data_IF_123686319788
#
_entry.id   IF_123686319788
#
_cell.length_a   1.000
_cell.length_b   1.000
_cell.length_c   1.000
_cell.angle_alpha   90.00
_cell.angle_beta   90.00
_cell.angle_gamma   90.00
#
_symmetry.space_group_name_H-M   'P 1'
#
loop_
_entity.id
_entity.type
_entity.pdbx_description
1 polymer ?
#
# COMPACT_ATOMS: atom_id res chain seq x y z
N UNK A 1 17.82 19.82 1.85
CA UNK A 1 16.99 19.21 3.30
C UNK A 1 15.76 18.01 2.61
N UNK A 2 15.50 18.25 1.15
CA UNK A 2 14.41 17.39 0.70
C UNK A 2 14.78 16.01 0.26
N UNK A 3 15.80 15.56 0.39
CA UNK A 3 15.55 13.92 0.65
C UNK A 3 15.65 13.29 2.00
N UNK A 4 16.04 14.03 3.09
CA UNK A 4 15.72 13.44 4.49
C UNK A 4 14.26 12.34 4.61
N UNK A 5 13.15 13.04 4.24
CA UNK A 5 11.94 12.50 4.33
C UNK A 5 11.66 11.53 2.87
N UNK A 6 12.35 11.40 2.26
CA UNK A 6 12.11 10.29 1.48
C UNK A 6 12.98 9.08 1.51
N UNK A 7 14.29 9.27 2.29
CA UNK A 7 15.29 8.27 3.02
C UNK A 7 14.28 7.69 4.10
N UNK A 8 13.31 8.31 5.09
CA UNK A 8 12.82 7.80 6.00
C UNK A 8 11.52 6.85 5.82
N UNK A 9 10.86 7.72 5.22
CA UNK A 9 9.54 7.24 4.51
C UNK A 9 9.80 5.43 3.97
N UNK A 10 11.01 6.21 3.04
CA UNK A 10 11.19 4.65 2.27
C UNK A 10 11.94 3.49 3.47
N UNK A 11 12.33 3.76 4.39
CA UNK A 11 12.76 2.95 5.49
C UNK A 11 11.73 2.31 5.99
N UNK A 12 10.70 3.10 6.96
CA UNK A 12 9.69 3.07 7.40
C UNK A 12 9.15 1.57 6.62
N UNK A 13 8.56 1.23 5.31
CA UNK A 13 7.80 0.34 4.90
C UNK A 13 8.92 -1.31 4.84
N UNK A 14 10.12 -1.05 4.60
CA UNK A 14 11.36 -1.92 5.10
C UNK A 14 11.17 -2.77 6.14
N UNK A 15 11.76 -1.40 6.89
CA UNK A 15 11.44 -1.94 8.65
C UNK A 15 9.88 -2.35 9.11
N UNK A 16 9.06 -1.86 8.71
CA UNK A 16 7.95 -2.50 9.06
C UNK A 16 7.67 -4.31 8.19
N UNK A 17 7.91 -4.53 7.38
CA UNK A 17 7.58 -5.72 6.62
C UNK A 17 8.31 -6.54 7.06
N UNK A 18 9.78 -6.56 7.70
CA UNK A 18 11.00 -7.09 8.46
C UNK A 18 10.67 -7.41 9.73
N UNK A 19 9.79 -6.27 10.86
CA UNK A 19 9.44 -6.55 11.96
C UNK A 19 7.90 -7.48 12.11
N UNK A 20 7.30 -7.26 11.58
CA UNK A 20 5.86 -7.64 11.18
C UNK A 20 5.37 -7.32 11.90
N UNK A 21 3.93 -7.27 11.99
CA UNK A 21 2.47 -6.67 12.41
C UNK A 21 1.82 -5.78 11.88
N UNK A 22 0.41 -6.42 11.66
CA UNK A 22 -0.51 -6.03 11.42
C UNK A 22 -0.31 -4.34 11.06
N UNK A 23 -0.92 -3.67 9.81
CA UNK A 23 -1.34 -2.43 9.16
C UNK A 23 -1.66 -1.56 10.52
N UNK A 24 -2.64 -2.14 10.94
CA UNK A 24 -3.12 -1.09 12.18
C UNK A 24 -2.20 -0.83 13.69
N UNK A 25 -1.35 -1.87 13.90
CA UNK A 25 -0.37 -1.72 14.76
C UNK A 25 0.81 -0.87 14.63
N UNK A 26 0.91 -1.08 13.21
CA UNK A 26 2.19 -0.02 12.28
C UNK A 26 1.61 1.73 12.33
N UNK A 27 0.29 1.50 12.07
CA UNK A 27 0.17 3.29 11.79
C UNK A 27 -0.26 3.36 13.66
N UNK A 28 -0.89 3.14 14.95
CA UNK A 28 -0.48 3.35 15.60
C UNK A 28 0.66 3.87 16.22
N UNK A 29 1.97 2.99 15.74
CA UNK A 29 3.36 3.19 16.37
C UNK A 29 3.72 4.43 15.61
N UNK A 30 3.49 4.59 14.21
CA UNK A 30 3.84 5.79 13.85
C UNK A 30 3.00 7.14 14.48
N UNK A 31 1.42 6.94 14.88
CA UNK A 31 0.68 8.26 15.05
C UNK A 31 1.63 8.34 16.34
N UNK A 32 1.69 7.65 17.48
CA UNK A 32 2.21 7.44 19.07
C UNK A 32 3.43 8.32 19.47
N UNK A 33 4.54 7.53 17.96
CA UNK A 33 5.62 7.79 17.93
C UNK A 33 5.72 9.48 16.94
N UNK A 34 4.92 10.26 16.24
CA UNK A 34 4.63 11.95 15.64
C UNK A 34 4.24 11.99 17.20
N UNK A 35 3.46 11.92 17.98
CA UNK A 35 2.94 12.64 18.75
C UNK A 35 3.54 12.57 19.84
N UNK A 36 4.38 11.94 21.00
CA UNK A 36 4.97 11.82 21.85
C UNK A 36 6.74 12.27 21.47
N UNK A 37 7.22 11.90 20.37
CA UNK A 37 8.41 12.41 20.06
C UNK A 37 8.33 14.13 19.82
N UNK A 38 7.80 14.34 18.49
CA UNK A 38 7.63 15.52 17.83
C UNK A 38 6.99 16.62 18.04
N UNK A 39 5.52 16.07 18.32
CA UNK A 39 4.84 17.06 19.03
C UNK A 39 4.59 17.69 20.36
N UNK A 40 4.85 16.93 21.22
CA UNK A 40 5.46 17.03 22.57
C UNK A 40 6.86 18.00 22.57
N UNK A 41 7.87 17.70 21.84
CA UNK A 41 9.26 18.02 21.91
C UNK A 41 9.24 19.75 21.08
N UNK A 42 8.55 19.70 20.33
CA UNK A 42 8.35 20.99 19.65
C UNK A 42 7.25 21.65 20.78
N UNK A 43 6.41 21.96 21.24
CA UNK A 43 5.67 22.29 22.04
C UNK A 43 6.49 22.79 23.12
N UNK A 44 7.60 22.12 23.92
CA UNK A 44 8.68 22.70 24.62
C UNK A 44 9.36 24.27 24.27
N UNK A 45 9.50 24.14 22.34
CA UNK A 45 10.65 25.30 21.87
C UNK A 45 9.66 26.27 21.52
N UNK A 46 8.14 26.13 21.05
CA UNK A 46 7.50 27.03 20.59
C UNK A 46 6.26 26.86 21.11
N UNK A 47 5.37 27.93 21.63
CA UNK A 47 4.04 27.87 21.83
C UNK A 47 3.62 28.75 20.84
N UNK A 48 2.77 27.70 19.81
CA UNK A 48 1.71 27.85 18.86
C UNK A 48 0.42 28.92 19.14
N UNK A 49 0.67 29.81 18.86
CA UNK A 49 -1.01 30.95 18.39
C UNK A 49 -1.96 30.08 18.16
N UNK A 50 -2.94 29.31 18.70
CA UNK A 50 -3.80 28.65 18.15
C UNK A 50 -5.25 28.79 18.69
N UNK A 51 -6.14 29.30 17.50
CA UNK A 51 -7.00 29.46 17.40
C UNK A 51 -8.16 28.65 17.15
N UNK A 52 -8.73 27.97 18.41
CA UNK A 52 -9.14 26.37 19.28
C UNK A 52 -9.96 25.80 18.00
N UNK A 53 -11.09 26.54 17.27
CA UNK A 53 -11.84 25.96 16.49
C UNK A 53 -11.40 25.42 15.10
N UNK A 54 -10.96 26.25 14.80
CA UNK A 54 -10.36 25.83 13.17
C UNK A 54 -9.29 24.92 13.10
N UNK A 55 -8.25 25.01 14.29
CA UNK A 55 -7.72 24.11 14.26
C UNK A 55 -8.12 22.76 15.50
N UNK A 56 -9.21 22.42 15.63
CA UNK A 56 -9.34 21.30 16.19
C UNK A 56 -10.39 20.79 15.20
N UNK A 57 -11.25 21.52 14.29
CA UNK A 57 -11.74 20.61 13.02
C UNK A 57 -10.98 20.44 11.86
N UNK A 58 -9.94 21.19 11.24
CA UNK A 58 -8.93 20.97 10.43
C UNK A 58 -8.05 19.46 11.10
N UNK A 59 -7.51 19.62 12.22
CA UNK A 59 -6.57 18.41 12.40
C UNK A 59 -7.39 17.14 12.66
N UNK A 60 -8.52 17.04 13.32
CA UNK A 60 -9.66 15.59 13.47
C UNK A 60 -9.78 15.41 12.21
N UNK A 61 -10.58 16.07 10.99
CA UNK A 61 -10.61 15.46 9.58
C UNK A 61 -9.67 15.19 8.94
N UNK A 62 -8.51 16.02 9.10
CA UNK A 62 -6.99 15.45 8.61
C UNK A 62 -6.80 14.34 8.84
N UNK A 63 -6.51 13.97 10.15
CA UNK A 63 -5.98 13.29 11.17
C UNK A 63 -6.86 11.96 10.74
N UNK A 64 -8.12 12.08 10.54
CA UNK A 64 -9.05 10.48 10.15
C UNK A 64 -8.79 10.76 9.01
N UNK A 65 -8.89 11.14 7.32
CA UNK A 65 -8.48 11.05 6.77
C UNK A 65 -7.37 10.11 6.20
N UNK A 66 -5.70 10.73 6.71
CA UNK A 66 -4.45 10.39 6.93
C UNK A 66 -4.45 9.24 7.71
N UNK A 67 -4.88 8.69 9.03
CA UNK A 67 -5.04 8.01 9.45
C UNK A 67 -5.82 6.82 8.18
N UNK A 68 -6.74 6.52 7.79
CA UNK A 68 -7.65 5.77 6.56
C UNK A 68 -6.75 5.40 5.75
N UNK A 69 -5.78 6.50 4.88
CA UNK A 69 -4.76 6.53 4.10
C UNK A 69 -3.90 5.66 4.40
N UNK A 70 -3.10 5.77 5.36
CA UNK A 70 -2.00 5.06 5.84
C UNK A 70 -2.28 3.25 6.03
N UNK A 71 -3.52 3.62 6.69
CA UNK A 71 -3.49 1.89 7.31
C UNK A 71 -4.17 1.06 5.56
N UNK A 72 -4.71 1.61 4.18
CA UNK A 72 -4.75 1.08 3.04
C UNK A 72 -3.06 0.71 2.51
N UNK A 73 -2.63 1.81 2.37
CA UNK A 73 -1.27 1.89 2.09
C UNK A 73 0.01 0.44 2.69
N UNK A 74 -0.14 0.40 4.05
CA UNK A 74 0.90 -0.43 4.83
C UNK A 74 -0.05 -1.96 4.28
N UNK A 75 -1.31 -1.91 4.47
CA UNK A 75 -1.62 -3.10 4.04
C UNK A 75 -1.61 -3.74 2.94
N UNK A 76 -2.08 -2.76 1.50
CA UNK A 76 -0.94 -2.22 0.23
C UNK A 76 0.06 -3.47 0.14
N UNK A 77 1.09 -3.03 1.21
CA UNK A 77 2.65 -3.14 1.14
C UNK A 77 2.42 -4.95 1.32
N UNK A 78 2.03 -5.19 2.78
CA UNK A 78 1.54 -6.20 3.02
C UNK A 78 1.22 -7.30 1.87
N UNK A 79 0.28 -6.76 1.55
CA UNK A 79 -0.69 -8.08 0.73
C UNK A 79 -0.22 -8.15 -0.66
N UNK A 80 0.77 -6.58 -1.32
CA UNK A 80 1.42 -7.07 -2.92
C UNK A 80 3.15 -6.83 -2.83
N UNK A 81 3.56 -6.63 -1.84
CA UNK A 81 4.98 -6.27 -1.35
C UNK A 81 5.52 -5.25 -2.17
N UNK A 82 7.06 -4.96 -1.12
CA UNK A 82 7.10 -3.56 -1.55
C UNK A 82 7.38 -2.94 -2.55
N UNK A 83 8.57 -3.62 -3.35
CA UNK A 83 8.73 -3.51 -4.95
C UNK A 83 7.60 -3.18 -5.86
N UNK A 84 6.41 -3.77 -5.79
CA UNK A 84 4.89 -3.39 -6.63
C UNK A 84 3.96 -2.46 -5.50
N UNK A 85 4.17 -2.63 -4.67
CA UNK A 85 2.90 -1.42 -3.47
C UNK A 85 3.68 -0.10 -3.26
N UNK A 86 4.88 -0.14 -3.46
CA UNK A 86 5.35 1.12 -3.16
C UNK A 86 5.22 2.46 -4.42
N UNK A 87 5.56 2.26 -5.70
CA UNK A 87 5.84 2.14 -6.82
C UNK A 87 4.19 2.70 -7.34
N UNK A 88 3.43 1.93 -6.46
CA UNK A 88 2.01 1.97 -7.44
C UNK A 88 1.29 3.04 -6.33
N UNK A 89 1.61 3.35 -4.86
CA UNK A 89 1.07 4.10 -4.35
C UNK A 89 1.18 5.19 -4.68
N UNK A 90 3.25 5.32 -4.74
CA UNK A 90 3.48 6.74 -4.74
C UNK A 90 2.85 7.41 -6.07
N UNK A 91 2.77 6.74 -7.00
CA UNK A 91 2.09 6.77 -8.62
C UNK A 91 0.88 7.38 -8.55
N UNK A 92 0.55 6.73 -7.68
CA UNK A 92 -1.32 6.97 -7.54
C UNK A 92 -1.32 8.81 -6.53
N UNK A 93 -0.77 8.46 -5.66
CA UNK A 93 -0.65 9.84 -4.72
C UNK A 93 -0.49 10.88 -5.79
N UNK A 94 0.92 10.93 -6.61
CA UNK A 94 1.26 12.48 -7.36
C UNK A 94 0.14 12.80 -7.92
N UNK A 95 -0.53 11.44 -9.09
CA UNK A 95 -1.69 11.93 -9.84
C UNK A 95 -2.58 12.52 -9.07
N UNK A 96 -2.93 12.74 -7.93
CA UNK A 96 -4.32 12.81 -7.01
C UNK A 96 -4.12 14.42 -6.21
N UNK A 97 -2.45 14.21 -5.76
CA UNK A 97 -1.71 15.19 -5.37
C UNK A 97 -1.72 16.82 -6.70
N UNK A 98 -1.40 16.66 -7.40
CA UNK A 98 -1.11 17.18 -8.40
C UNK A 98 -2.33 17.58 -9.40
N UNK A 99 -3.25 16.56 -9.35
CA UNK A 99 -4.71 17.44 -9.84
C UNK A 99 -5.68 18.09 -9.12
N UNK A 100 -5.50 17.34 -7.76
CA UNK A 100 -5.75 18.50 -5.89
C UNK A 100 -5.27 19.88 -6.20
N UNK A 101 -3.95 20.23 -6.26
CA UNK A 101 -3.38 21.84 -6.94
C UNK A 101 -3.78 22.21 -7.93
N UNK A 102 -4.00 21.88 -9.07
CA UNK A 102 -4.34 22.08 -10.04
C UNK A 102 -5.97 22.51 -10.00
N UNK A 103 -6.86 21.87 -9.52
CA UNK A 103 -8.14 22.12 -9.21
C UNK A 103 -8.66 23.37 -8.06
N UNK A 104 -7.40 23.50 -6.60
CA UNK A 104 -7.06 24.18 -5.67
C UNK A 104 -6.69 25.31 -6.21
N UNK A 105 -5.46 26.33 -6.76
CA UNK A 105 -4.70 26.40 -6.82
C UNK A 105 -4.89 27.31 -8.14
N UNK A 106 -5.31 26.64 -9.53
CA UNK A 106 -5.25 27.02 -10.99
C UNK A 106 -4.15 27.55 -11.36
N UNK A 107 -3.66 27.31 -10.99
CA UNK A 107 -2.17 27.97 -11.82
C UNK A 107 -2.03 27.37 -13.05
N UNK A 108 -2.65 26.85 -13.84
CA UNK A 108 -2.26 26.26 -14.89
C UNK A 108 -2.85 26.83 -15.93
N UNK A 109 -2.37 28.14 -15.96
CA UNK A 109 -3.62 29.38 -16.87
C UNK A 109 -2.35 30.07 -18.26
N UNK A 110 -0.73 29.28 -18.07
CA UNK A 110 0.11 29.20 -19.77
C UNK A 110 -0.65 28.00 -20.21
N UNK A 111 -0.65 27.80 -21.58
CA UNK A 111 -0.64 26.56 -22.44
C UNK A 111 0.38 25.41 -22.16
N UNK A 112 1.26 26.04 -22.63
CA UNK A 112 2.60 25.04 -22.02
C UNK A 112 2.62 23.98 -20.85
N UNK A 113 2.14 25.08 -20.22
CA UNK A 113 2.07 24.35 -18.07
C UNK A 113 0.77 23.76 -18.21
N UNK A 114 -0.25 23.14 -18.73
CA UNK A 114 -1.02 22.69 -19.15
C UNK A 114 -0.58 21.45 -19.75
N UNK A 115 -0.27 21.93 -20.76
CA UNK A 115 0.29 20.57 -22.23
C UNK A 115 1.73 19.70 -21.40
N UNK A 116 2.57 20.05 -20.63
CA UNK A 116 3.58 19.19 -19.81
C UNK A 116 2.83 18.96 -18.62
N UNK A 117 1.98 19.22 -17.84
CA UNK A 117 1.61 18.78 -17.01
C UNK A 117 0.45 17.66 -17.58
N UNK A 118 -0.74 17.93 -18.18
CA UNK A 118 -1.46 17.00 -18.96
C UNK A 118 -0.57 15.51 -19.43
N UNK A 119 0.46 15.53 -19.93
CA UNK A 119 1.40 14.58 -20.39
C UNK A 119 2.03 14.62 -19.28
N UNK A 120 2.52 14.87 -18.46
CA UNK A 120 3.34 14.07 -17.20
C UNK A 120 2.34 13.40 -16.66
N UNK A 121 1.22 13.81 -16.40
CA UNK A 121 0.05 13.11 -15.75
C UNK A 121 -0.04 11.33 -16.23
N UNK A 122 -0.21 11.88 -17.71
CA UNK A 122 -0.76 10.31 -18.96
C UNK A 122 0.64 9.44 -18.49
N UNK A 123 1.58 10.04 -18.36
CA UNK A 123 2.78 9.30 -18.25
C UNK A 123 2.48 8.10 -17.20
N UNK A 124 2.35 8.88 -15.52
CA UNK A 124 2.37 8.60 -14.74
C UNK A 124 1.23 7.64 -14.41
N UNK A 125 0.42 7.84 -15.37
CA UNK A 125 -1.01 6.24 -15.37
C UNK A 125 -1.32 5.34 -16.09
N UNK A 126 0.21 5.60 -17.92
CA UNK A 126 0.75 4.77 -18.08
C UNK A 126 1.71 3.64 -17.03
N UNK A 127 2.58 4.45 -16.23
CA UNK A 127 3.25 3.50 -15.62
C UNK A 127 2.50 2.87 -14.57
N UNK A 128 1.72 3.08 -13.84
CA UNK A 128 1.05 2.86 -12.49
C UNK A 128 0.03 1.39 -13.29
N UNK A 129 -1.18 1.84 -14.50
CA UNK A 129 -1.37 0.68 -15.50
C UNK A 129 -0.65 -0.61 -15.36
N UNK A 130 0.84 -0.12 -16.06
CA UNK A 130 1.55 -1.04 -16.62
C UNK A 130 1.86 -2.25 -15.09
N UNK A 131 1.99 -1.38 -14.18
CA UNK A 131 2.37 -2.07 -13.15
C UNK A 131 1.87 -3.00 -12.29
N UNK A 132 0.62 -2.70 -12.39
CA UNK A 132 -0.86 -3.17 -11.89
C UNK A 132 -1.06 -4.42 -12.85
N UNK A 133 -1.01 -4.33 -14.31
CA UNK A 133 -1.24 -5.31 -15.59
C UNK A 133 -0.31 -6.33 -14.80
N UNK A 134 0.93 -6.38 -14.35
CA UNK A 134 1.91 -7.17 -14.31
C UNK A 134 1.46 -8.00 -12.42
N UNK A 135 0.54 -7.48 -12.15
CA UNK A 135 0.84 -7.97 -10.43
C UNK A 135 -0.93 -9.04 -11.05
N UNK A 136 -1.44 -8.84 -11.65
CA UNK A 136 -2.75 -9.30 -11.88
C UNK A 136 -2.25 -10.54 -12.62
N UNK A 137 -1.25 -10.35 -13.83
CA UNK A 137 -0.82 -11.97 -14.59
C UNK A 137 -0.28 -13.02 -13.62
N UNK A 138 0.49 -11.97 -12.67
CA UNK A 138 1.35 -12.83 -11.74
C UNK A 138 0.12 -13.74 -11.09
N UNK A 139 -0.86 -12.80 -10.47
CA UNK A 139 -1.39 -13.69 -8.92
C UNK A 139 -2.50 -14.47 -9.83
N UNK A 140 -3.12 -14.51 -11.57
CA UNK A 140 -3.63 -15.77 -12.27
C UNK A 140 -2.75 -16.47 -12.02
N UNK A 141 -1.35 -16.38 -12.46
CA UNK A 141 -0.34 -17.80 -12.89
C UNK A 141 -0.02 -18.72 -11.09
N UNK A 142 -0.57 -17.95 -10.41
CA UNK A 142 -0.14 -18.34 -8.72
C UNK A 142 -1.25 -19.23 -8.27
N UNK A 143 -2.50 -18.40 -8.41
CA UNK A 143 -3.74 -19.26 -8.14
C UNK A 143 -3.73 -20.71 -9.34
N UNK A 144 -3.63 -20.09 -10.47
CA UNK A 144 -3.73 -21.44 -11.41
C UNK A 144 -2.61 -22.87 -10.83
N UNK A 145 -1.69 -22.25 -10.66
CA UNK A 145 -0.79 -23.34 -10.02
C UNK A 145 -0.95 -23.77 -8.56
N UNK A 146 -1.63 -23.12 -7.56
CA UNK A 146 -1.69 -23.81 -6.69
C UNK A 146 -3.31 -24.53 -6.45
N UNK A 147 -3.84 -24.17 -7.69
CA UNK A 147 -5.27 -24.78 -8.12
C UNK A 147 -5.00 -26.29 -8.52
N UNK A 148 -3.90 -26.29 -9.63
CA UNK A 148 -3.58 -27.77 -10.19
C UNK A 148 -2.65 -28.57 -9.26
N UNK A 149 -1.65 -28.16 -8.19
CA UNK A 149 -1.08 -28.72 -6.90
C UNK A 149 -2.51 -29.46 -6.13
N UNK A 150 -3.20 -28.46 -6.08
CA UNK A 150 -4.40 -29.19 -5.08
C UNK A 150 -5.24 -30.24 -6.04
N UNK A 151 -5.39 -29.92 -6.71
CA UNK A 151 -5.63 -31.04 -8.08
C UNK A 151 -4.40 -32.34 -7.98
N UNK A 152 -3.85 -32.32 -7.90
CA UNK A 152 -2.31 -33.46 -8.18
C UNK A 152 -2.67 -34.03 -6.85
N UNK A 153 -2.44 -33.53 -5.58
CA UNK A 153 -2.60 -34.01 -4.73
C UNK A 153 -3.77 -34.93 -3.95
N UNK A 154 -5.12 -34.06 -4.69
CA UNK A 154 -6.22 -34.87 -4.33
C UNK A 154 -6.25 -35.95 -4.96
N UNK A 155 -6.03 -36.31 -6.25
CA UNK A 155 -5.54 -37.42 -7.73
C UNK A 155 -4.72 -38.58 -6.87
N UNK A 156 -3.59 -37.83 -6.43
CA UNK A 156 -2.25 -39.34 -5.70
C UNK A 156 -3.26 -39.82 -4.48
N UNK A 157 -3.97 -38.63 -3.77
CA UNK A 157 -4.57 -39.41 -2.34
C UNK A 157 -5.66 -40.64 -3.07
N UNK A 158 -6.74 -40.45 -3.99
CA UNK A 158 -7.60 -40.97 -4.77
C UNK A 158 -6.79 -42.36 -5.29
N UNK A 159 -5.72 -42.23 -5.74
CA UNK A 159 -5.28 -43.39 -6.25
C UNK A 159 -4.13 -44.77 -4.99
N UNK A 160 -3.60 -44.13 -4.30
CA UNK A 160 -3.51 -44.59 -2.96
C UNK A 160 -4.48 -45.23 -2.15
N UNK A 161 -5.82 -44.52 -1.92
CA UNK A 161 -6.97 -44.93 -1.51
C UNK A 161 -7.53 -46.26 -2.59
N UNK A 162 -7.39 -46.22 -3.69
CA UNK A 162 -7.93 -47.37 -5.06
C UNK A 162 -7.05 -48.23 -4.49
N UNK A 163 -5.71 -48.13 -4.73
CA UNK A 163 -4.67 -49.64 -4.66
C UNK A 163 -5.07 -50.26 -3.20
N UNK A 164 -5.15 -49.40 -1.88
CA UNK A 164 -5.50 -50.28 -0.69
C UNK A 164 -6.81 -51.06 -0.66
N UNK A 165 -8.19 -50.37 -1.45
CA UNK A 165 -8.81 -51.26 -2.10
C UNK A 165 -8.59 -52.39 -3.04
N UNK A 166 -8.05 -52.41 -3.50
CA UNK A 166 -7.98 -53.61 -4.70
C UNK A 166 -7.00 -54.64 -4.02
N UNK A 167 -5.91 -54.09 -2.98
CA UNK A 167 -5.29 -54.76 -2.27
C UNK A 167 -5.86 -55.39 -1.06
N UNK A 168 -7.27 -55.05 -0.54
CA UNK A 168 -7.77 -55.46 0.76
C UNK A 168 -8.90 -56.42 -0.22
N UNK A 169 -9.33 -56.47 -1.50
CA UNK A 169 -10.45 -57.02 -2.39
C UNK A 169 -9.49 -58.26 -2.48
N UNK A 170 -8.57 -58.35 -3.39
CA UNK A 170 -7.40 -59.24 -3.69
C UNK A 170 -7.25 -60.58 -2.86
N UNK A 171 -7.00 -60.03 -1.41
CA UNK A 171 -6.42 -60.50 0.09
C UNK A 171 -7.95 -61.14 0.30
N UNK A 172 -9.34 -61.15 -0.03
CA UNK A 172 -10.51 -62.07 0.50
C UNK A 172 -10.95 -62.71 -0.48
N UNK A 173 -10.26 -63.01 -1.72
CA UNK A 173 -10.58 -64.06 -2.51
C UNK A 173 -9.39 -64.94 -2.28
#
# INVERSE_FOLDING_TARGET
MHTLPAIFWGSIVLISVKLGGNAYQQTLGITLGAFFIFDCSLFFIKMPELTPLIFFAVSVISGIFWSIGQMNQLSSVAFLGVSKAVPLSTGMQLVSTTLFGVMVFKEWQTMTVILIGSCAILLIIAGVVMTSLGQKKKRMAAGMAEAILKRDHYSAHLNCWLRRICRHFFKMV
#
